data_IF_673039138830
#
_entry.id   IF_673039138830
#
_cell.length_a   1.000
_cell.length_b   1.000
_cell.length_c   1.000
_cell.angle_alpha   90.00
_cell.angle_beta   90.00
_cell.angle_gamma   90.00
#
_symmetry.space_group_name_H-M   'P 1'
#
loop_
_entity.id
_entity.type
_entity.pdbx_description
1 polymer ?
#
# COMPACT_ATOMS: atom_id res chain seq x y z
N UNK A 1 -11.68 5.51 0.61
CA UNK A 1 -10.46 6.33 0.90
C UNK A 1 -10.16 7.64 0.33
N UNK A 2 -10.04 8.76 0.79
CA UNK A 2 -10.01 9.81 0.39
C UNK A 2 -8.59 10.76 0.77
N UNK A 3 -8.32 12.17 -0.20
CA UNK A 3 -7.58 12.76 0.47
C UNK A 3 -7.85 13.45 1.86
N UNK A 4 -9.08 13.74 2.25
CA UNK A 4 -9.76 14.25 3.30
C UNK A 4 -9.47 13.33 4.69
N UNK A 5 -8.82 12.29 4.44
CA UNK A 5 -8.60 11.67 5.78
C UNK A 5 -7.15 10.86 5.56
N UNK A 6 -6.36 11.30 4.77
CA UNK A 6 -5.36 11.02 4.67
C UNK A 6 -4.83 9.34 4.09
N UNK A 7 -6.12 8.95 3.56
CA UNK A 7 -6.08 7.48 2.65
C UNK A 7 -6.10 6.71 4.04
N UNK A 8 -6.37 7.05 5.46
CA UNK A 8 -6.55 5.86 6.49
C UNK A 8 -5.19 5.92 7.18
N UNK A 9 -4.10 7.19 6.68
CA UNK A 9 -2.83 7.09 7.65
C UNK A 9 -2.66 7.88 8.82
N UNK A 10 -2.58 7.89 9.74
CA UNK A 10 -2.52 8.41 11.11
C UNK A 10 -1.36 9.48 11.24
N UNK A 11 -0.52 10.11 10.22
CA UNK A 11 0.27 10.74 9.60
C UNK A 11 0.12 10.87 8.37
N UNK A 12 -0.14 12.28 7.98
CA UNK A 12 -0.60 12.10 6.32
C UNK A 12 1.13 11.72 5.76
N UNK A 13 0.66 11.26 4.50
CA UNK A 13 1.79 10.08 4.00
C UNK A 13 2.73 11.29 3.20
N UNK A 14 2.53 12.40 2.77
CA UNK A 14 3.79 13.43 2.87
C UNK A 14 4.81 14.15 3.90
N UNK A 15 4.27 13.62 4.72
CA UNK A 15 4.46 14.12 6.23
C UNK A 15 6.05 12.92 6.91
N UNK A 16 6.73 13.46 6.87
CA UNK A 16 8.24 12.90 7.85
C UNK A 16 7.95 12.44 8.99
N UNK A 17 8.08 10.67 8.27
CA UNK A 17 7.54 9.75 9.91
C UNK A 17 6.27 8.94 9.52
N UNK A 18 6.00 9.21 8.35
CA UNK A 18 4.80 8.63 7.83
C UNK A 18 4.84 7.07 7.94
N UNK A 19 4.12 6.30 8.48
CA UNK A 19 3.70 5.47 8.25
C UNK A 19 2.41 4.42 7.64
N UNK A 20 2.87 2.95 7.22
CA UNK A 20 1.27 2.69 6.83
C UNK A 20 0.08 2.81 7.71
N UNK A 21 -0.92 3.54 7.33
CA UNK A 21 -2.38 3.51 7.80
C UNK A 21 -3.27 2.60 8.37
N UNK A 22 -2.92 1.14 7.31
CA UNK A 22 -3.21 0.37 7.34
C UNK A 22 -2.96 -1.24 6.74
N UNK A 23 -3.38 -2.14 6.92
CA UNK A 23 -3.28 -3.69 6.26
C UNK A 23 -4.20 -4.25 5.80
N UNK A 24 -4.29 -4.24 4.46
CA UNK A 24 -5.02 -4.93 3.78
C UNK A 24 -4.26 -6.56 3.16
N UNK A 25 -4.60 -7.72 4.24
CA UNK A 25 -4.25 -8.74 4.10
C UNK A 25 -4.42 -10.15 5.20
N UNK A 26 -4.29 -11.12 5.36
CA UNK A 26 -4.85 -12.50 6.38
C UNK A 26 -4.35 -12.63 7.34
N UNK A 27 -3.02 -11.95 8.23
CA UNK A 27 -2.08 -11.71 9.06
C UNK A 27 -2.65 -10.99 10.03
N UNK A 28 -3.47 -11.89 11.04
CA UNK A 28 -3.85 -11.46 12.41
C UNK A 28 -2.45 -10.80 13.04
N UNK A 29 -1.26 -10.91 13.38
CA UNK A 29 -0.46 -10.68 14.02
C UNK A 29 -0.43 -9.10 13.58
N UNK A 30 -0.16 -9.00 12.31
CA UNK A 30 -0.25 -7.51 11.62
C UNK A 30 -0.87 -6.54 11.90
N UNK A 31 -2.20 -6.92 11.63
CA UNK A 31 -3.61 -6.41 11.84
C UNK A 31 -4.04 -5.79 13.42
N UNK A 32 -3.13 -6.14 14.36
CA UNK A 32 -2.55 -5.74 15.54
C UNK A 32 -2.20 -4.43 15.61
N UNK A 33 -1.20 -4.09 14.65
CA UNK A 33 -0.32 -2.60 14.23
C UNK A 33 -1.13 -1.68 13.65
N UNK A 34 -1.61 -2.63 12.47
CA UNK A 34 -2.32 -1.36 11.64
C UNK A 34 -4.09 -1.86 11.57
N UNK A 35 -4.67 -1.10 11.25
CA UNK A 35 -5.99 -0.92 10.91
C UNK A 35 -6.54 -1.81 9.91
N UNK A 36 -7.17 -3.34 10.25
CA UNK A 36 -6.98 -4.78 9.51
C UNK A 36 -8.40 -4.35 8.62
N UNK A 37 -8.04 -4.20 7.72
CA UNK A 37 -9.41 -4.07 6.15
C UNK A 37 -9.94 -5.09 6.33
N UNK A 38 -9.18 -6.53 6.22
CA UNK A 38 -10.04 -7.21 6.07
C UNK A 38 -10.82 -8.31 7.31
N UNK A 39 -10.70 -7.45 8.38
CA UNK A 39 -11.27 -8.34 9.68
C UNK A 39 -13.10 -7.56 9.43
N UNK A 40 -13.54 -8.51 9.65
CA UNK A 40 -15.25 -8.67 8.92
C UNK A 40 -15.85 -7.90 10.40
N UNK A 41 -15.25 -8.32 11.87
CA UNK A 41 -15.52 -7.59 12.97
C UNK A 41 -15.27 -5.64 12.86
N UNK A 42 -13.99 -5.60 12.37
CA UNK A 42 -13.36 -4.29 12.29
C UNK A 42 -13.79 -3.53 11.42
N UNK A 43 -14.55 -4.26 10.68
CA UNK A 43 -14.77 -3.32 8.97
C UNK A 43 -16.46 -3.14 9.66
N UNK A 44 -17.14 -4.16 10.46
CA UNK A 44 -18.31 -3.58 10.67
C UNK A 44 -18.04 -2.40 11.43
N UNK A 45 -17.55 -2.05 12.21
CA UNK A 45 -17.31 -0.95 13.60
C UNK A 45 -16.93 0.33 12.80
N UNK A 46 -16.36 -0.15 11.97
CA UNK A 46 -15.65 1.27 10.84
C UNK A 46 -16.34 1.71 9.77
N UNK A 47 -17.54 0.66 9.11
CA UNK A 47 -18.57 1.13 8.57
C UNK A 47 -19.76 1.92 8.94
N UNK A 48 -20.27 1.73 10.40
CA UNK A 48 -20.72 2.56 11.79
C UNK A 48 -20.30 4.23 11.74
N UNK A 49 -19.18 4.32 11.70
CA UNK A 49 -18.73 5.61 11.47
C UNK A 49 -18.68 6.49 10.50
N UNK A 50 -19.46 7.26 10.01
CA UNK A 50 -19.38 7.93 9.03
C UNK A 50 -18.32 9.08 8.63
N UNK A 51 -17.37 9.14 7.48
CA UNK A 51 -16.50 9.77 7.33
C UNK A 51 -15.34 9.12 7.71
N UNK A 52 -14.89 7.60 8.38
CA UNK A 52 -13.82 7.03 8.57
C UNK A 52 -13.07 5.97 7.58
N UNK A 53 -12.38 5.53 7.53
CA UNK A 53 -11.51 4.33 6.70
C UNK A 53 -12.62 3.58 6.62
N UNK A 54 -13.22 3.07 4.84
CA UNK A 54 -14.08 2.42 4.44
C UNK A 54 -13.25 1.01 4.20
N UNK A 55 -13.69 0.01 4.94
CA UNK A 55 -13.28 -0.80 4.33
C UNK A 55 -13.74 -1.87 2.92
N UNK A 56 -12.73 -2.23 2.09
CA UNK A 56 -13.15 -2.40 0.91
C UNK A 56 -14.23 -3.96 1.16
N UNK A 57 -15.56 -3.48 0.38
CA UNK A 57 -16.61 -5.03 0.24
C UNK A 57 -15.72 -5.91 0.08
N UNK A 58 -16.09 -7.26 0.47
CA UNK A 58 -15.85 -8.45 0.32
C UNK A 58 -15.81 -8.89 -1.48
N UNK A 59 -15.14 -8.01 -1.96
CA UNK A 59 -14.99 -8.28 -3.26
C UNK A 59 -14.16 -8.90 -4.11
N UNK A 60 -14.65 -10.16 -4.84
CA UNK A 60 -13.75 -10.70 -5.32
C UNK A 60 -12.64 -10.27 -6.15
N UNK A 61 -10.91 -10.66 -5.90
CA UNK A 61 -10.06 -9.90 -6.60
C UNK A 61 -10.81 -9.58 -8.30
N UNK A 62 -10.56 -8.13 -8.97
CA UNK A 62 -11.47 -8.33 -10.25
C UNK A 62 -10.41 -9.27 -11.01
N UNK A 63 -11.54 -10.13 -12.16
CA UNK A 63 -10.81 -10.49 -13.03
C UNK A 63 -10.15 -9.34 -13.64
N UNK A 64 -8.73 -8.74 -14.25
CA UNK A 64 -8.04 -8.60 -15.15
C UNK A 64 -9.05 -7.36 -15.61
N UNK A 65 -8.79 -6.45 -14.97
CA UNK A 65 -8.60 -4.70 -15.76
C UNK A 65 -7.47 -3.91 -15.10
N UNK A 66 -6.37 -4.54 -14.66
CA UNK A 66 -5.46 -4.01 -14.82
C UNK A 66 -4.17 -4.56 -15.85
N UNK A 67 -3.40 -3.86 -16.34
CA UNK A 67 -2.24 -3.80 -17.36
C UNK A 67 -0.88 -4.05 -16.80
N UNK A 68 -0.08 -5.01 -16.47
CA UNK A 68 1.30 -4.78 -15.85
C UNK A 68 2.36 -4.06 -16.48
N UNK A 69 2.23 -2.46 -15.73
CA UNK A 69 3.40 -2.24 -16.44
C UNK A 69 4.82 -2.23 -16.82
N UNK A 70 5.44 -2.29 -15.16
CA UNK A 70 6.78 -3.15 -15.69
C UNK A 70 7.02 -4.38 -14.39
N UNK A 71 7.44 -5.00 -14.44
CA UNK A 71 7.79 -5.97 -13.44
C UNK A 71 9.39 -6.55 -13.10
N UNK A 72 9.16 -7.07 -11.89
CA UNK A 72 10.55 -7.61 -10.87
C UNK A 72 11.51 -6.50 -10.94
N UNK A 73 11.53 -5.51 -10.56
CA UNK A 73 12.24 -4.42 -10.70
C UNK A 73 12.94 -4.44 -8.90
N UNK A 74 14.06 -3.85 -8.78
CA UNK A 74 14.73 -3.45 -7.62
C UNK A 74 14.53 -1.80 -7.34
N UNK A 75 13.75 -1.10 -7.63
CA UNK A 75 12.78 0.20 -7.19
C UNK A 75 11.47 0.44 -7.41
N UNK A 76 11.05 0.90 -6.44
CA UNK A 76 10.33 1.33 -5.96
C UNK A 76 9.49 2.97 -7.09
N UNK A 77 8.57 2.81 -7.50
CA UNK A 77 7.83 3.79 -8.05
C UNK A 77 7.99 5.43 -7.26
N UNK A 78 8.65 6.50 -7.92
CA UNK A 78 9.05 7.79 -7.52
C UNK A 78 7.75 9.02 -7.97
N UNK A 79 6.90 9.36 -7.73
CA UNK A 79 6.47 10.41 -8.51
C UNK A 79 5.51 11.12 -7.26
N UNK A 80 5.49 12.73 -8.34
CA UNK A 80 5.03 13.36 -7.51
C UNK A 80 3.40 13.09 -7.04
N UNK A 81 2.73 12.50 -8.01
CA UNK A 81 1.43 11.86 -7.46
C UNK A 81 1.22 10.78 -6.91
N UNK A 82 2.16 10.28 -6.18
CA UNK A 82 1.90 9.66 -4.64
C UNK A 82 1.15 9.86 -4.02
N UNK A 83 -0.33 9.21 -3.25
CA UNK A 83 -0.56 9.25 -2.96
C UNK A 83 -0.81 8.78 -1.07
N UNK A 84 -0.37 7.16 -1.09
CA UNK A 84 -0.57 7.01 0.06
C UNK A 84 0.34 5.44 -0.24
N UNK A 85 0.70 4.71 1.52
CA UNK A 85 0.87 3.38 1.02
C UNK A 85 0.04 2.56 2.13
N UNK A 86 -0.03 1.23 2.32
CA UNK A 86 0.04 0.01 2.77
C UNK A 86 0.55 -1.04 2.61
N UNK A 87 0.27 -1.82 4.02
CA UNK A 87 0.62 -3.76 3.60
C UNK A 87 -0.30 -4.34 3.25
N UNK A 88 0.09 -4.95 2.36
CA UNK A 88 -0.82 -6.78 1.90
C UNK A 88 0.05 -7.66 1.43
N UNK A 89 -0.78 -8.70 1.48
CA UNK A 89 -0.25 -10.23 1.62
C UNK A 89 -0.12 -10.42 0.23
N UNK A 90 -0.34 -9.95 -1.08
CA UNK A 90 -0.21 -10.21 -2.57
C UNK A 90 -0.79 -9.36 -3.23
N UNK A 91 -0.14 -9.17 -4.52
CA UNK A 91 -0.68 -8.54 -5.48
C UNK A 91 -1.82 -8.25 -5.68
N UNK A 92 -2.62 -9.13 -5.79
CA UNK A 92 -4.11 -8.72 -6.27
C UNK A 92 -4.77 -8.35 -4.99
N UNK A 93 -4.39 -8.32 -3.58
CA UNK A 93 -4.62 -7.47 -2.36
C UNK A 93 -4.43 -5.88 -2.59
N UNK A 94 -2.92 -5.91 -3.09
CA UNK A 94 -2.98 -3.83 -3.59
C UNK A 94 -3.86 -3.94 -4.71
N UNK A 95 -4.30 -4.12 -5.74
CA UNK A 95 -4.51 -4.24 -6.81
C UNK A 95 -6.40 -3.67 -6.39
N UNK A 96 -7.35 -4.88 -5.21
CA UNK A 96 -8.60 -4.95 -4.92
C UNK A 96 -8.37 -3.70 -3.92
N UNK A 97 -7.29 -3.24 -3.25
CA UNK A 97 -7.13 -2.23 -2.14
C UNK A 97 -7.37 -1.13 -3.12
N UNK A 98 -6.41 -0.59 -4.27
CA UNK A 98 -6.52 0.32 -4.89
C UNK A 98 -8.02 0.98 -5.59
N UNK A 99 -9.05 0.08 -5.78
CA UNK A 99 -10.43 0.15 -6.45
C UNK A 99 -11.34 0.62 -5.33
N UNK A 100 -10.65 0.95 -4.08
CA UNK A 100 -11.55 1.32 -2.89
C UNK A 100 -10.74 2.52 -2.41
N UNK A 101 -10.00 3.30 -2.94
CA UNK A 101 -9.29 4.58 -2.87
C UNK A 101 -10.01 5.10 -4.11
N UNK A 102 -10.27 6.49 -3.57
CA UNK A 102 -11.00 7.33 -4.74
C UNK A 102 -9.62 8.22 -4.99
N UNK A 103 -9.57 8.27 -6.79
CA UNK A 103 -8.83 8.75 -7.26
C UNK A 103 -7.22 7.86 -7.65
N UNK A 104 -7.14 6.39 -7.44
CA UNK A 104 -6.31 5.89 -7.45
C UNK A 104 -6.53 5.24 -8.54
N UNK A 105 -5.28 5.28 -9.30
CA UNK A 105 -5.18 4.63 -10.58
C UNK A 105 -3.75 3.82 -11.06
N UNK A 106 -2.74 3.89 -10.03
CA UNK A 106 -1.87 2.67 -10.17
C UNK A 106 -1.62 2.24 -8.84
N UNK A 107 -1.18 1.17 -8.94
CA UNK A 107 0.03 0.41 -7.88
C UNK A 107 0.97 -0.20 -7.97
N UNK A 108 1.70 0.16 -7.33
CA UNK A 108 3.07 -0.07 -7.28
C UNK A 108 3.41 -1.03 -6.29
N UNK A 109 3.17 -2.56 -5.87
CA UNK A 109 3.79 -3.64 -5.42
C UNK A 109 5.14 -4.04 -5.24
N UNK A 110 6.17 -4.16 -3.97
CA UNK A 110 7.32 -4.44 -3.93
C UNK A 110 7.19 -5.12 -2.43
N UNK A 111 9.25 -5.50 -2.03
CA UNK A 111 9.46 -5.43 -0.75
C UNK A 111 10.18 -4.86 -0.69
N UNK A 112 9.90 -4.01 0.52
CA UNK A 112 10.74 -3.53 1.44
C UNK A 112 12.31 -3.89 2.32
N UNK A 113 12.75 -4.77 2.16
CA UNK A 113 13.16 -5.83 3.09
C UNK A 113 14.52 -4.60 3.60
N UNK A 114 14.70 -5.34 4.96
CA UNK A 114 14.37 -4.58 5.98
C UNK A 114 14.01 -3.46 6.77
N UNK A 115 12.73 -2.78 5.62
CA UNK A 115 12.48 -1.37 6.03
C UNK A 115 10.95 -2.21 6.68
N UNK A 116 10.22 -0.85 7.64
CA UNK A 116 8.65 -1.36 7.97
C UNK A 116 9.12 -2.14 8.96
N UNK A 117 9.96 -2.32 9.89
CA UNK A 117 10.15 -2.64 11.18
C UNK A 117 10.15 -4.57 10.92
N UNK A 118 10.83 -4.54 9.66
CA UNK A 118 10.66 -5.97 9.41
C UNK A 118 10.07 -6.80 8.70
N UNK A 119 8.91 -6.27 8.40
CA UNK A 119 7.35 -7.09 8.29
C UNK A 119 8.03 -7.90 6.37
N UNK A 120 7.50 -8.53 6.28
CA UNK A 120 8.09 -9.07 4.59
C UNK A 120 6.87 -9.79 4.44
N UNK A 121 5.81 -8.26 4.25
CA UNK A 121 4.57 -8.09 3.40
C UNK A 121 5.14 -6.97 2.30
N UNK A 122 4.40 -7.07 1.51
CA UNK A 122 4.23 -6.25 0.33
C UNK A 122 3.66 -5.22 1.00
N UNK A 123 4.94 -4.24 0.32
CA UNK A 123 4.63 -2.47 0.39
C UNK A 123 3.60 -2.05 -1.05
N UNK A 124 2.26 -1.60 -0.58
CA UNK A 124 1.38 -1.51 -1.89
C UNK A 124 1.37 0.45 -1.63
N UNK A 125 1.70 0.99 -2.85
CA UNK A 125 1.72 2.61 -2.65
C UNK A 125 0.69 2.50 -4.52
N UNK A 126 -0.15 3.46 -3.49
CA UNK A 126 -0.58 3.94 -4.81
C UNK A 126 -0.81 5.61 -5.32
N UNK A 127 -1.18 5.53 -6.56
CA UNK A 127 -0.23 6.97 -7.51
C UNK A 127 -1.84 7.00 -8.11
N UNK A 128 -2.53 8.56 -8.57
CA UNK A 128 -3.27 9.19 -9.18
C UNK A 128 -3.31 8.89 -10.57
N UNK A 129 -2.35 8.72 -11.25
CA UNK A 129 -1.50 8.40 -12.64
C UNK A 129 -0.91 7.00 -12.58
N UNK A 130 -1.17 6.42 -14.29
CA UNK A 130 -0.28 5.11 -14.65
C UNK A 130 1.18 5.85 -14.64
N UNK A 131 2.04 4.76 -14.28
CA UNK A 131 3.54 5.27 -14.38
C UNK A 131 4.18 3.43 -15.05
N UNK A 132 5.46 3.67 -15.47
CA UNK A 132 6.18 2.53 -15.97
C UNK A 132 7.62 2.34 -15.19
N UNK A 133 8.29 1.58 -15.98
CA UNK A 133 9.63 1.20 -15.15
C UNK A 133 11.00 2.83 -15.30
N UNK A 134 10.65 3.66 -16.05
CA UNK A 134 10.92 4.53 -15.79
C UNK A 134 11.29 5.26 -14.35
N UNK A 135 10.02 5.25 -13.51
CA UNK A 135 9.50 5.94 -12.34
C UNK A 135 9.82 4.93 -11.15
N UNK A 136 10.58 3.65 -11.53
CA UNK A 136 10.96 2.87 -10.49
C UNK A 136 12.28 2.76 -10.11
N UNK A 137 12.55 4.07 -9.41
CA UNK A 137 14.14 4.58 -9.64
C UNK A 137 14.30 5.12 -8.00
N UNK A 138 13.49 4.72 -6.87
CA UNK A 138 13.78 4.46 -5.46
C UNK A 138 14.18 2.85 -5.39
N UNK A 139 15.57 2.61 -4.50
CA UNK A 139 15.95 1.85 -4.21
C UNK A 139 16.01 1.53 -3.06
N UNK A 140 15.17 2.15 -2.07
CA UNK A 140 15.76 2.17 -0.80
C UNK A 140 17.18 2.82 -0.19
N UNK A 141 17.78 2.75 0.71
CA UNK A 141 19.33 2.61 1.21
C UNK A 141 18.87 3.25 2.58
N UNK A 142 17.95 3.52 3.35
CA UNK A 142 17.96 4.22 4.45
C UNK A 142 18.24 3.35 5.50
N UNK A 143 19.40 3.82 6.17
CA UNK A 143 19.34 2.88 7.97
C UNK A 143 18.24 2.92 8.44
N UNK A 144 18.01 1.48 9.38
CA UNK A 144 16.98 1.53 9.74
C UNK A 144 17.72 1.30 11.76
N UNK A 145 16.40 1.25 12.09
CA UNK A 145 16.99 1.72 13.99
C UNK A 145 17.82 0.47 14.54
N UNK A 146 17.47 -0.78 13.64
CA UNK A 146 18.46 -1.28 14.02
C UNK A 146 20.53 -1.83 13.52
N UNK A 147 20.31 -0.44 12.42
CA UNK A 147 21.41 -0.79 11.53
C UNK A 147 21.76 -1.28 10.73
N UNK A 148 20.65 -2.00 10.00
CA UNK A 148 20.21 -2.43 8.59
C UNK A 148 20.20 -1.61 7.71
N UNK A 149 19.77 -1.95 6.68
CA UNK A 149 19.99 -0.47 5.48
C UNK A 149 18.73 -1.61 4.46
N UNK A 150 18.11 -0.88 4.27
CA UNK A 150 16.70 -1.14 3.54
C UNK A 150 17.10 -1.03 1.93
N UNK A 151 16.06 -1.88 1.35
CA UNK A 151 16.03 -2.01 -0.28
C UNK A 151 15.05 -2.31 -0.87
N UNK A 152 14.53 -2.36 -2.02
CA UNK A 152 13.70 -2.48 -2.42
C UNK A 152 13.85 -3.68 -3.19
N UNK A 153 12.84 -4.77 -3.56
CA UNK A 153 12.94 -6.10 -4.35
C UNK A 153 11.52 -6.46 -5.02
N UNK A 154 11.50 -7.32 -6.21
CA UNK A 154 10.27 -7.67 -7.23
C UNK A 154 9.27 -6.47 -6.66
N UNK A 155 9.64 -5.56 -7.54
CA UNK A 155 8.76 -4.19 -7.77
C UNK A 155 7.80 -4.34 -9.07
N UNK A 156 6.73 -4.20 -9.30
CA UNK A 156 5.95 -4.50 -10.15
C UNK A 156 5.14 -3.44 -9.92
N UNK A 157 4.24 -2.63 -10.87
CA UNK A 157 3.87 -1.57 -11.42
C UNK A 157 2.28 -2.07 -12.01
N UNK A 158 0.73 -1.84 -11.78
CA UNK A 158 0.00 -1.90 -12.68
C UNK A 158 -0.99 -0.89 -13.05
N UNK A 159 -1.48 -0.75 -14.20
CA UNK A 159 -2.21 0.27 -14.51
C UNK A 159 -3.52 -0.18 -15.25
#
# INVERSE_FOLDING_TARGET
LTPANHYGAPIPPWESGANPGWYYGSDANIGQEFVWLLDSIICFILDLIPGCLHCPPPNPPPQNGWDQTFYNLTGATQASDYMTYGLVDTIADCETMCLNVEGCVFVNSYHDVNGKGGSTQLTCSLFTQCHNATDADNFGGQTQPDGSVDFITNSNGFC
#
